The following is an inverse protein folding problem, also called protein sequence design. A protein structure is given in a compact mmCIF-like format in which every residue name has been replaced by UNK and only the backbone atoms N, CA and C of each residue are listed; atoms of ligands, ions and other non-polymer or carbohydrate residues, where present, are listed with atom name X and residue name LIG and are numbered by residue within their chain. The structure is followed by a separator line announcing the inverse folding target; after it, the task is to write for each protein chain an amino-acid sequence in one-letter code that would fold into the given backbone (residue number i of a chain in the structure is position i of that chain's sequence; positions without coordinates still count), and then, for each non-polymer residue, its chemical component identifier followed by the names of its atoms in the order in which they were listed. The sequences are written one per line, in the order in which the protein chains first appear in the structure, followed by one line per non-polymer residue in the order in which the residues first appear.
data_IF_114960647093
#
_entry.id   IF_114960647093
#
_cell.length_a   1.000
_cell.length_b   1.000
_cell.length_c   1.000
_cell.angle_alpha   90.00
_cell.angle_beta   90.00
_cell.angle_gamma   90.00
#
_symmetry.space_group_name_H-M   'P 1'
#
loop_
_entity.id
_entity.type
_entity.pdbx_description
1 polymer ?
#
# COMPACT_ATOMS: atom_id res chain seq x y z
N UNK A 1 9.49 -17.65 -9.89
CA UNK A 1 9.94 -17.17 -8.78
C UNK A 1 8.58 -16.67 -7.88
N UNK A 2 7.52 -16.07 -8.32
CA UNK A 2 6.28 -15.50 -7.52
C UNK A 2 5.37 -16.93 -7.82
N UNK A 3 5.30 -18.03 -8.01
CA UNK A 3 4.82 -19.35 -7.36
C UNK A 3 5.39 -19.63 -6.35
N UNK A 4 6.80 -19.69 -5.72
CA UNK A 4 7.34 -19.88 -5.29
C UNK A 4 6.77 -19.18 -3.69
N UNK A 5 6.62 -17.94 -3.97
CA UNK A 5 6.57 -16.73 -2.70
C UNK A 5 4.45 -17.10 -2.65
N UNK A 6 3.73 -17.72 -3.71
CA UNK A 6 2.75 -17.56 -3.60
C UNK A 6 1.82 -18.72 -3.16
N UNK A 7 3.03 -20.23 -2.89
CA UNK A 7 2.36 -21.40 -1.77
C UNK A 7 2.29 -21.34 -0.97
N UNK A 8 2.82 -20.78 0.13
CA UNK A 8 1.94 -20.45 1.05
C UNK A 8 0.93 -19.44 0.99
N UNK A 9 0.79 -18.73 0.48
CA UNK A 9 -0.03 -17.43 0.72
C UNK A 9 -1.30 -18.52 0.32
N UNK A 10 -1.07 -19.58 -1.02
CA UNK A 10 -2.27 -20.10 -1.29
C UNK A 10 -2.73 -20.95 -0.20
N UNK A 11 -1.83 -21.87 0.06
CA UNK A 11 -2.34 -23.07 1.31
C UNK A 11 -3.11 -22.39 2.80
N UNK A 12 -2.47 -21.22 3.09
CA UNK A 12 -3.25 -20.67 4.05
C UNK A 12 -5.00 -20.21 3.15
N UNK A 13 -5.19 -19.57 1.95
CA UNK A 13 -5.78 -19.64 1.55
C UNK A 13 -7.06 -20.62 1.30
N UNK A 14 -6.46 -21.92 0.75
CA UNK A 14 -7.14 -22.84 0.76
C UNK A 14 -7.61 -23.62 2.16
N UNK A 15 -6.73 -22.78 2.69
CA UNK A 15 -7.38 -23.36 4.46
C UNK A 15 -8.49 -22.57 5.05
N UNK A 16 -8.63 -21.52 4.77
CA UNK A 16 -9.47 -20.59 4.34
C UNK A 16 -10.87 -21.00 3.79
N UNK A 17 -10.94 -21.78 2.80
CA UNK A 17 -12.08 -21.58 1.56
C UNK A 17 -12.23 -23.24 2.53
N UNK A 18 -11.57 -24.01 2.71
CA UNK A 18 -12.13 -25.62 3.28
C UNK A 18 -13.39 -25.27 4.77
N UNK A 19 -12.67 -23.90 5.28
CA UNK A 19 -13.85 -23.87 6.11
C UNK A 19 -15.16 -22.94 6.44
N UNK A 20 -14.94 -22.04 5.20
CA UNK A 20 -16.27 -21.44 4.75
C UNK A 20 -16.90 -21.69 3.17
N UNK A 21 -16.45 -22.60 2.75
CA UNK A 21 -16.15 -22.75 0.97
C UNK A 21 -17.37 -21.37 0.30
N UNK A 22 -16.37 -20.50 0.61
CA UNK A 22 -17.47 -19.39 -0.04
C UNK A 22 -15.67 -18.52 -0.35
N UNK A 23 -15.26 -18.03 -1.56
CA UNK A 23 -14.10 -17.59 -1.68
C UNK A 23 -13.91 -15.93 -1.30
N UNK A 24 -15.00 -15.26 -1.12
CA UNK A 24 -14.60 -13.95 -0.80
C UNK A 24 -14.84 -13.74 0.66
N UNK A 25 -15.27 -15.13 1.24
CA UNK A 25 -15.33 -14.93 2.97
C UNK A 25 -13.85 -15.81 3.11
N UNK A 26 -13.31 -16.73 2.60
CA UNK A 26 -12.09 -16.69 2.68
C UNK A 26 -10.87 -15.64 2.77
N UNK A 27 -11.03 -14.95 1.35
CA UNK A 27 -10.28 -13.82 1.42
C UNK A 27 -10.01 -13.20 2.70
N UNK A 28 -11.53 -13.09 3.66
CA UNK A 28 -11.53 -11.78 4.86
C UNK A 28 -10.73 -12.72 5.83
N UNK A 29 -10.71 -14.00 5.83
CA UNK A 29 -10.37 -14.51 6.56
C UNK A 29 -8.69 -14.81 6.51
N UNK A 30 -8.55 -14.88 5.69
CA UNK A 30 -7.46 -15.16 4.95
C UNK A 30 -6.20 -13.65 5.64
N UNK A 31 -6.89 -12.49 5.26
CA UNK A 31 -6.32 -11.27 5.07
C UNK A 31 -6.56 -10.85 6.75
N UNK A 32 -7.06 -11.41 7.68
CA UNK A 32 -7.51 -11.44 9.34
C UNK A 32 -5.86 -12.22 9.77
N UNK A 33 -6.10 -13.02 9.25
CA UNK A 33 -4.94 -14.43 9.66
C UNK A 33 -3.32 -13.43 8.77
N UNK A 34 -3.15 -13.10 8.18
CA UNK A 34 -2.06 -12.81 7.84
C UNK A 34 -1.29 -11.27 8.91
N UNK A 35 -3.07 -10.65 8.92
CA UNK A 35 -2.59 -9.10 9.85
C UNK A 35 -2.43 -9.86 11.40
N UNK A 36 -2.57 -10.99 12.10
CA UNK A 36 -2.89 -11.43 13.26
C UNK A 36 -0.83 -12.00 13.13
N UNK A 37 -0.44 -12.86 12.13
CA UNK A 37 0.57 -13.44 11.97
C UNK A 37 1.98 -11.98 12.41
N UNK A 38 1.46 -11.16 11.19
CA UNK A 38 2.61 -9.98 11.47
C UNK A 38 2.05 -8.86 12.90
N UNK A 39 0.86 -8.92 13.26
CA UNK A 39 0.89 -8.10 14.61
C UNK A 39 2.32 -7.50 15.17
N UNK A 40 3.13 -8.94 16.07
CA UNK A 40 4.40 -8.40 16.89
C UNK A 40 5.16 -7.72 15.26
N UNK A 41 5.30 -7.50 14.25
CA UNK A 41 5.57 -7.01 13.38
C UNK A 41 5.23 -5.57 13.21
N UNK A 42 4.10 -5.75 13.28
CA UNK A 42 3.59 -3.64 13.31
C UNK A 42 3.64 -2.94 14.82
N UNK A 43 3.81 -3.80 15.84
CA UNK A 43 3.66 -2.97 17.28
C UNK A 43 5.40 -2.98 17.29
N UNK A 44 6.79 -3.73 16.96
CA UNK A 44 8.16 -2.76 16.75
C UNK A 44 7.82 -1.65 15.72
N UNK A 45 7.52 -2.02 14.30
CA UNK A 45 6.79 -0.82 13.51
C UNK A 45 6.86 0.05 14.56
N UNK A 46 5.44 0.43 15.18
CA UNK A 46 5.03 1.20 15.61
C UNK A 46 6.05 1.78 16.56
N UNK A 47 6.49 0.73 17.62
CA UNK A 47 7.65 1.47 18.66
C UNK A 47 8.71 2.03 17.63
N UNK A 48 9.33 1.77 16.86
CA UNK A 48 10.67 2.19 16.09
C UNK A 48 9.88 3.74 15.25
N UNK A 49 8.68 3.81 14.98
CA UNK A 49 8.00 5.43 14.60
C UNK A 49 8.14 6.10 15.77
N UNK A 50 7.59 5.55 16.88
CA UNK A 50 7.70 6.32 18.47
C UNK A 50 9.08 7.00 18.72
N UNK A 51 10.63 6.28 18.26
CA UNK A 51 11.49 6.81 18.72
C UNK A 51 11.73 7.84 17.49
N UNK A 52 11.74 7.18 16.25
CA UNK A 52 12.19 8.74 14.98
C UNK A 52 11.30 9.95 15.64
N UNK A 53 10.20 10.12 15.88
CA UNK A 53 9.37 10.90 16.78
C UNK A 53 9.89 12.19 17.68
N UNK A 54 10.77 11.16 18.80
CA UNK A 54 11.38 11.83 19.36
C UNK A 54 12.63 12.65 19.05
N UNK A 55 13.43 12.34 17.87
CA UNK A 55 13.99 13.57 17.04
C UNK A 55 13.70 14.33 16.35
N UNK A 56 11.62 14.39 15.93
CA UNK A 56 11.56 15.38 15.67
C UNK A 56 11.55 17.03 16.09
N UNK A 57 11.92 17.40 17.22
CA UNK A 57 12.67 18.57 17.58
C UNK A 57 13.71 18.93 16.98
N UNK A 58 14.72 18.12 16.72
CA UNK A 58 16.00 18.11 16.42
C UNK A 58 15.98 18.26 14.83
N UNK A 59 15.58 17.23 14.65
CA UNK A 59 15.36 17.42 13.27
C UNK A 59 14.34 19.19 12.74
N UNK A 60 13.64 19.69 13.10
CA UNK A 60 12.87 20.58 12.88
C UNK A 60 13.76 22.05 12.79
N UNK A 61 15.26 21.72 14.01
CA UNK A 61 16.17 22.69 14.27
C UNK A 61 17.19 22.83 13.26
N UNK A 62 17.35 21.22 12.37
CA UNK A 62 18.43 21.12 11.34
C UNK A 62 17.26 21.39 10.46
N UNK A 63 16.75 21.33 9.93
CA UNK A 63 15.56 22.14 8.79
C UNK A 63 16.08 23.77 8.73
N UNK A 64 15.38 24.36 9.99
CA UNK A 64 15.64 25.89 9.74
C UNK A 64 16.75 26.63 10.30
N UNK A 65 18.02 25.65 10.73
CA UNK A 65 19.44 25.99 10.11
C UNK A 65 20.26 25.72 8.55
N UNK A 66 19.27 24.76 8.23
CA UNK A 66 19.85 24.26 6.98
C UNK A 66 19.42 24.75 5.99
N UNK A 67 18.24 25.61 5.86
CA UNK A 67 17.07 25.48 5.14
C UNK A 67 17.65 25.92 3.46
N UNK A 68 18.53 26.66 3.44
CA UNK A 68 19.22 27.20 2.57
C UNK A 68 20.33 26.34 1.53
N UNK A 69 20.85 25.20 2.95
CA UNK A 69 21.73 23.95 2.42
C UNK A 69 21.23 22.55 2.78
N UNK A 70 20.88 22.34 1.15
CA UNK A 70 20.12 20.94 1.39
C UNK A 70 21.37 19.56 1.43
N UNK A 71 22.86 19.77 1.06
CA UNK A 71 23.66 18.78 1.43
C UNK A 71 23.87 18.98 2.69
N UNK A 72 24.49 20.17 3.61
CA UNK A 72 24.62 19.89 4.86
C UNK A 72 23.45 19.15 5.79
N UNK A 73 22.10 19.67 5.28
CA UNK A 73 20.75 19.07 6.03
C UNK A 73 20.81 17.54 5.86
N UNK A 74 21.12 17.58 4.41
CA UNK A 74 20.91 15.53 4.77
C UNK A 74 22.15 14.90 5.47
N UNK A 75 23.52 15.48 5.05
CA UNK A 75 24.38 14.70 6.31
C UNK A 75 24.34 15.60 7.79
N UNK A 76 23.69 16.08 8.41
CA UNK A 76 23.66 16.51 9.93
C UNK A 76 22.22 15.52 10.39
N UNK A 77 21.53 15.63 9.41
CA UNK A 77 20.26 14.39 9.40
C UNK A 77 20.34 13.28 10.02
N UNK A 78 21.37 12.26 9.10
CA UNK A 78 21.78 11.23 8.77
C UNK A 78 22.50 11.22 10.01
N UNK A 79 23.56 11.66 10.10
CA UNK A 79 24.38 11.51 11.60
C UNK A 79 23.39 11.90 12.55
N UNK A 80 22.96 12.76 12.84
CA UNK A 80 21.58 13.03 14.18
C UNK A 80 20.64 11.41 14.62
N UNK A 81 20.69 10.48 12.84
CA UNK A 81 20.10 9.20 13.25
C UNK A 81 20.74 8.49 13.84
N UNK A 82 22.34 8.43 12.92
CA UNK A 82 23.09 7.67 13.60
C UNK A 82 23.64 7.32 15.15
N UNK A 83 23.74 8.86 15.86
CA UNK A 83 23.84 9.04 16.35
C UNK A 83 22.97 8.88 18.27
N UNK A 84 21.54 8.55 17.44
CA UNK A 84 20.60 8.03 18.23
C UNK A 84 19.65 6.80 18.21
N UNK A 85 20.85 5.81 17.02
CA UNK A 85 20.49 4.64 16.74
C UNK A 85 19.87 4.31 16.10
N UNK A 86 19.12 5.11 15.34
CA UNK A 86 17.55 4.80 14.69
C UNK A 86 17.37 4.98 13.09
N UNK A 87 16.95 3.82 12.80
CA UNK A 87 17.19 3.40 11.47
C UNK A 87 15.46 4.24 10.14
N UNK A 88 15.83 4.99 9.77
CA UNK A 88 14.95 5.94 8.76
C UNK A 88 14.17 4.81 8.09
N UNK A 89 15.16 3.94 6.94
CA UNK A 89 14.52 2.63 6.54
C UNK A 89 13.61 1.89 7.09
N UNK A 90 14.14 1.62 8.57
CA UNK A 90 12.87 0.31 9.40
C UNK A 90 11.54 1.60 9.26
N UNK A 91 11.41 2.41 8.35
CA UNK A 91 9.55 3.19 8.21
C UNK A 91 8.94 2.20 7.23
N UNK A 92 9.84 1.27 6.10
CA UNK A 92 9.67 1.25 4.15
C UNK A 92 9.39 0.32 4.27
N UNK A 93 10.09 -0.71 5.34
CA UNK A 93 9.29 -2.05 5.55
C UNK A 93 8.52 -2.68 5.45
N UNK A 94 7.29 -1.80 5.94
CA UNK A 94 5.84 -2.29 5.55
C UNK A 94 5.62 -2.57 4.12
N UNK A 95 5.61 -1.03 3.46
CA UNK A 95 5.80 -0.96 2.21
C UNK A 95 6.01 -2.00 0.83
N UNK A 96 7.71 -2.62 1.26
CA UNK A 96 7.57 -4.04 0.76
C UNK A 96 7.56 -5.27 1.10
N UNK A 97 6.80 -5.51 2.62
CA UNK A 97 6.39 -6.47 3.01
C UNK A 97 4.42 -6.51 2.49
N UNK A 98 4.12 -5.21 1.96
CA UNK A 98 2.42 -5.13 1.39
C UNK A 98 3.09 -5.46 0.01
N UNK A 99 3.40 -5.17 -0.65
CA UNK A 99 3.93 -5.20 -1.98
C UNK A 99 4.60 -6.37 -2.35
N UNK A 100 4.90 -7.74 -1.32
CA UNK A 100 5.00 -8.88 -1.77
C UNK A 100 4.17 -9.97 -1.59
N UNK A 101 3.28 -9.23 -0.23
CA UNK A 101 1.57 -9.78 -0.50
C UNK A 101 1.04 -9.39 -1.75
N UNK A 102 0.73 -8.53 -1.94
CA UNK A 102 0.09 -8.17 -3.15
C UNK A 102 0.71 -9.22 -4.27
N UNK A 103 1.81 -9.29 -4.94
CA UNK A 103 2.18 -9.76 -5.81
C UNK A 103 1.56 -11.67 -5.95
N UNK A 104 1.88 -11.80 -4.40
CA UNK A 104 1.34 -13.51 -3.89
C UNK A 104 -0.18 -13.84 -3.92
N UNK A 105 -0.89 -12.66 -3.93
CA UNK A 105 -2.76 -12.57 -3.80
C UNK A 105 -2.93 -12.34 -5.54
N UNK A 106 -2.25 -11.48 -6.12
CA UNK A 106 -2.63 -11.47 -7.66
C UNK A 106 -2.20 -12.95 -7.83
N UNK A 107 -0.87 -13.67 -7.93
CA UNK A 107 -0.86 -15.21 -8.30
C UNK A 107 -2.29 -16.34 -7.56
N UNK A 108 -2.63 -15.93 -6.52
CA UNK A 108 -3.60 -17.09 -5.83
C UNK A 108 -4.83 -16.18 -6.39
N UNK A 109 -5.31 -15.34 -6.61
CA UNK A 109 -6.49 -15.04 -7.29
C UNK A 109 -7.05 -15.13 -9.08
N UNK A 110 -5.70 -15.14 -9.93
CA UNK A 110 -6.02 -15.43 -11.16
C UNK A 110 -6.12 -16.92 -10.61
N UNK A 111 -4.97 -17.29 -10.18
CA UNK A 111 -5.35 -19.66 -10.40
C UNK A 111 -5.68 -19.89 -9.52
N UNK A 112 -7.19 -19.94 -8.84
CA UNK A 112 -7.82 -20.87 -7.79
C UNK A 112 -7.99 -22.00 -8.32
N UNK A 113 -8.02 -22.52 -9.37
CA UNK A 113 -8.11 -24.10 -9.68
C UNK A 113 -6.37 -24.63 -8.91
N UNK A 114 -5.82 -23.90 -9.44
CA UNK A 114 -4.44 -24.65 -8.62
C UNK A 114 -4.20 -24.62 -7.45
N UNK A 115 -4.29 -23.33 -6.53
CA UNK A 115 -3.71 -22.90 -5.40
C UNK A 115 -5.13 -23.52 -4.57
N UNK A 116 -6.79 -23.45 -4.85
CA UNK A 116 -7.39 -23.78 -3.58
C UNK A 116 -8.00 -25.11 -4.23
N UNK A 117 -8.52 -25.46 -5.32
CA UNK A 117 -9.19 -26.66 -5.81
C UNK A 117 -8.08 -28.24 -6.27
N UNK A 118 -6.57 -27.32 -5.95
CA UNK A 118 -5.28 -28.45 -5.87
C UNK A 118 -5.59 -28.98 -7.43
N UNK A 119 -5.96 -28.73 -8.37
CA UNK A 119 -6.45 -29.40 -9.98
C UNK A 119 -4.99 -29.92 -10.36
N UNK A 120 -4.68 -30.91 -10.57
CA UNK A 120 -3.51 -31.43 -11.66
C UNK A 120 -2.86 -30.77 -12.72
N UNK A 121 -1.54 -30.87 -12.52
CA UNK A 121 -1.11 -29.38 -13.46
C UNK A 121 -1.35 -29.63 -14.90
N UNK A 122 -1.16 -30.92 -15.36
CA UNK A 122 -1.39 -31.61 -16.92
C UNK A 122 -2.72 -31.72 -17.34
N UNK A 123 -4.01 -31.39 -16.34
CA UNK A 123 -5.12 -31.39 -16.90
C UNK A 123 -5.36 -30.02 -16.87
N UNK A 124 -4.93 -29.00 -16.10
CA UNK A 124 -5.01 -27.44 -16.46
C UNK A 124 -4.56 -27.06 -17.59
N UNK A 125 -3.55 -27.95 -17.30
CA UNK A 125 -2.75 -26.96 -18.92
C UNK A 125 -3.28 -27.77 -20.55
N UNK A 126 -4.02 -28.64 -20.08
CA UNK A 126 -4.93 -29.20 -21.17
C UNK A 126 -6.30 -28.35 -21.20
N UNK A 127 -6.77 -27.90 -20.03
CA UNK A 127 -8.17 -27.30 -20.48
C UNK A 127 -7.61 -26.12 -20.76
N UNK A 128 -6.45 -24.95 -20.43
CA UNK A 128 -5.93 -23.83 -20.54
C UNK A 128 -5.66 -24.23 -22.43
N UNK A 129 -5.32 -24.72 -22.88
CA UNK A 129 -5.02 -24.81 -24.23
C UNK A 129 -6.19 -25.29 -24.96
N UNK A 130 -7.41 -26.07 -24.54
CA UNK A 130 -8.73 -26.40 -25.09
C UNK A 130 -9.48 -24.73 -25.05
N UNK A 131 -9.62 -24.12 -24.63
CA UNK A 131 -10.01 -22.73 -24.35
C UNK A 131 -8.84 -22.05 -25.70
N UNK A 132 -7.37 -21.99 -25.30
CA UNK A 132 -7.40 -20.80 -25.78
C UNK A 132 -7.31 -21.42 -27.77
N UNK A 133 -7.53 -22.65 -27.79
CA UNK A 133 -7.34 -23.11 -29.10
C UNK A 133 -8.74 -22.48 -29.80
N UNK A 134 -9.87 -23.85 -28.93
CA UNK A 134 -10.96 -22.72 -29.38
C UNK A 134 -10.81 -21.26 -29.98
N UNK A 135 -10.78 -20.29 -28.88
CA UNK A 135 -10.60 -19.34 -29.21
C UNK A 135 -9.49 -18.93 -30.55
N UNK A 136 -8.77 -19.23 -30.76
CA UNK A 136 -8.27 -18.93 -32.21
C UNK A 136 -8.99 -19.42 -33.22
N UNK A 137 -9.54 -20.80 -33.30
CA UNK A 137 -10.28 -21.26 -34.14
C UNK A 137 -11.54 -20.50 -34.03
N UNK A 138 -12.46 -19.62 -33.50
CA UNK A 138 -12.99 -18.88 -33.51
C UNK A 138 -12.65 -17.40 -34.15
N UNK A 139 -11.38 -17.04 -33.93
CA UNK A 139 -10.82 -15.92 -34.15
C UNK A 139 -10.88 -15.82 -35.76
N UNK A 140 -10.31 -17.30 -36.18
CA UNK A 140 -10.05 -17.33 -37.69
C UNK A 140 -11.26 -17.85 -38.29
N UNK A 141 -12.19 -17.62 -37.87
CA UNK A 141 -14.24 -17.75 -38.24
C UNK A 141 -14.27 -16.66 -38.42
N UNK A 142 -14.03 -15.60 -37.66
CA UNK A 142 -14.49 -14.67 -37.35
C UNK A 142 -13.80 -13.70 -38.43
N UNK A 143 -12.57 -14.02 -38.91
CA UNK A 143 -11.32 -13.21 -39.84
C UNK A 143 -12.18 -13.28 -41.39
N UNK A 144 -12.74 -15.11 -41.66
CA UNK A 144 -13.24 -15.14 -42.51
C UNK A 144 -14.77 -14.77 -42.72
N UNK A 145 -14.98 -13.82 -41.93
CA UNK A 145 -16.19 -13.59 -42.00
C UNK A 145 -17.32 -14.57 -41.99
N UNK A 146 -17.44 -15.68 -41.16
CA UNK A 146 -17.90 -17.04 -41.32
C UNK A 146 -18.32 -17.31 -39.80
N UNK A 147 -19.09 -18.50 -39.07
CA UNK A 147 -19.43 -18.66 -37.88
C UNK A 147 -19.39 -20.24 -38.18
N UNK A 148 -19.35 -21.12 -36.68
CA UNK A 148 -20.02 -22.22 -37.21
C UNK A 148 -21.54 -22.93 -37.38
N UNK A 149 -22.42 -21.58 -37.17
CA UNK A 149 -23.67 -21.60 -37.33
C UNK A 149 -23.95 -21.53 -39.00
N UNK A 150 -23.11 -20.80 -39.51
CA UNK A 150 -23.89 -20.68 -40.84
C UNK A 150 -23.08 -21.85 -42.01
N UNK A 151 -21.95 -22.16 -41.25
CA UNK A 151 -21.05 -23.57 -41.73
C UNK A 151 -22.13 -24.71 -41.67
N UNK A 152 -22.61 -24.68 -41.12
CA UNK A 152 -23.80 -26.10 -40.56
C UNK A 152 -24.66 -25.91 -41.22
N UNK A 153 -25.45 -24.60 -41.26
CA UNK A 153 -26.48 -24.10 -42.18
C UNK A 153 -26.55 -24.50 -43.97
N UNK A 154 -25.41 -24.10 -44.30
CA UNK A 154 -24.78 -24.35 -45.34
C UNK A 154 -24.75 -25.77 -46.18
N UNK A 155 -24.28 -26.40 -45.27
CA UNK A 155 -24.73 -27.81 -45.38
C UNK A 155 -23.28 -28.79 -46.12
N UNK A 156 -22.50 -27.28 -46.65
CA UNK A 156 -21.66 -28.35 -47.92
C UNK A 156 -20.54 -28.32 -47.51
N UNK A 157 -19.70 -28.75 -46.32
CA UNK A 157 -18.37 -28.69 -45.44
C UNK A 157 -18.86 -28.99 -44.31
N UNK A 158 -17.99 -29.81 -43.55
CA UNK A 158 -17.98 -29.52 -41.90
C UNK A 158 -17.00 -28.63 -41.03
N UNK A 159 -17.32 -28.09 -39.79
CA UNK A 159 -16.47 -27.29 -39.28
C UNK A 159 -14.72 -27.81 -39.39
N UNK A 160 -15.02 -28.62 -39.51
CA UNK A 160 -13.35 -29.60 -39.50
C UNK A 160 -12.72 -28.80 -40.83
N UNK A 161 -13.83 -29.15 -41.69
CA UNK A 161 -13.36 -29.44 -43.28
C UNK A 161 -12.96 -27.86 -43.69
N UNK A 162 -13.65 -26.54 -43.06
CA UNK A 162 -13.48 -25.17 -42.98
C UNK A 162 -12.43 -24.77 -42.65
N UNK A 163 -12.04 -25.26 -41.03
CA UNK A 163 -10.81 -24.68 -40.65
C UNK A 163 -9.45 -25.50 -41.42
N UNK A 164 -9.81 -26.69 -41.65
CA UNK A 164 -8.55 -26.83 -42.77
C UNK A 164 -8.32 -26.60 -43.84
N UNK A 165 -9.11 -25.92 -44.62
CA UNK A 165 -9.11 -25.13 -45.98
C UNK A 165 -8.06 -23.52 -45.47
N UNK A 166 -8.75 -23.17 -44.31
CA UNK A 166 -8.39 -21.84 -43.58
C UNK A 166 -6.69 -21.99 -43.13
N UNK A 167 -6.46 -23.28 -42.66
CA UNK A 167 -5.22 -23.79 -42.00
C UNK A 167 -4.10 -23.88 -43.60
N UNK A 168 -4.49 -24.04 -44.68
CA UNK A 168 -3.88 -23.84 -45.84
C UNK A 168 -3.31 -22.84 -46.56
N UNK A 169 -3.54 -21.81 -46.21
CA UNK A 169 -3.85 -20.28 -46.76
C UNK A 169 -2.33 -19.94 -46.20
N UNK A 170 -1.43 -19.20 -46.96
CA UNK A 170 -0.12 -18.39 -46.20
C UNK A 170 -0.66 -18.05 -44.67
N UNK A 171 0.53 -17.84 -43.92
CA UNK A 171 0.53 -17.68 -43.11
C UNK A 171 -1.33 -17.27 -42.21
N UNK A 172 -1.54 -18.16 -42.21
CA UNK A 172 -2.94 -18.70 -41.42
C UNK A 172 -2.31 -19.12 -40.04
N UNK A 173 -2.58 -18.73 -39.37
CA UNK A 173 -2.90 -19.09 -37.73
C UNK A 173 -3.09 -19.74 -37.21
N UNK A 174 -3.45 -21.29 -37.87
CA UNK A 174 -3.74 -22.79 -37.67
C UNK A 174 -2.45 -23.65 -38.56
N UNK A 175 -1.28 -22.59 -38.83
CA UNK A 175 -0.29 -23.39 -39.56
C UNK A 175 0.51 -24.19 -38.65
N UNK A 176 0.23 -23.65 -37.59
CA UNK A 176 1.03 -25.08 -36.43
C UNK A 176 0.24 -26.13 -35.30
N UNK A 177 -1.14 -25.91 -36.00
CA UNK A 177 -1.87 -26.86 -35.09
C UNK A 177 -1.83 -28.51 -35.98
N UNK A 178 -2.02 -29.90 -35.01
CA UNK A 178 -2.52 -30.95 -36.09
C UNK A 178 -3.36 -30.89 -36.48
N UNK A 179 -3.82 -31.60 -37.61
CA UNK A 179 -5.41 -31.93 -38.13
C UNK A 179 -6.04 -32.60 -36.61
N UNK A 180 -5.40 -33.47 -36.05
CA UNK A 180 -6.27 -34.13 -34.80
C UNK A 180 -6.61 -33.20 -33.61
N UNK A 181 -5.86 -32.31 -33.90
CA UNK A 181 -6.24 -30.96 -32.79
C UNK A 181 -7.58 -30.13 -32.74
N UNK A 182 -7.52 -29.58 -34.46
CA UNK A 182 -8.35 -28.70 -35.02
C UNK A 182 -9.79 -29.68 -35.62
N UNK A 183 -9.59 -31.18 -35.70
CA UNK A 183 -11.04 -32.17 -35.46
C UNK A 183 -11.19 -32.08 -34.08
N UNK A 184 -10.61 -32.17 -32.65
CA UNK A 184 -10.78 -32.06 -31.47
C UNK A 184 -11.68 -30.85 -31.26
N UNK A 185 -11.14 -29.65 -31.50
CA UNK A 185 -12.19 -28.69 -30.89
C UNK A 185 -12.98 -28.38 -32.34
N UNK A 186 -12.93 -28.84 -33.78
CA UNK A 186 -13.96 -28.77 -34.52
C UNK A 186 -14.96 -29.77 -34.25
N UNK A 187 -15.10 -30.91 -33.41
CA UNK A 187 -16.45 -31.82 -33.14
C UNK A 187 -17.02 -30.96 -31.92
N UNK A 188 -16.25 -30.43 -31.35
CA UNK A 188 -17.09 -29.37 -30.28
C UNK A 188 -17.98 -28.21 -30.33
N UNK A 189 -17.18 -27.51 -31.75
CA UNK A 189 -17.75 -26.44 -31.93
C UNK A 189 -19.52 -26.83 -33.07
N UNK A 190 -18.96 -28.09 -33.28
CA UNK A 190 -20.78 -28.78 -33.80
C UNK A 190 -21.10 -29.05 -33.23
N UNK A 191 -21.02 -29.67 -31.85
CA UNK A 191 -21.99 -29.72 -30.69
C UNK A 191 -22.51 -28.58 -29.98
N UNK A 192 -21.91 -27.47 -30.32
CA UNK A 192 -22.00 -26.49 -29.74
C UNK A 192 -21.93 -24.60 -30.66
N UNK A 193 -22.90 -24.91 -31.26
CA UNK A 193 -23.12 -23.76 -32.19
C UNK A 193 -22.59 -22.43 -31.69
N UNK A 194 -22.72 -21.70 -31.33
CA UNK A 194 -23.18 -20.80 -30.49
C UNK A 194 -21.71 -20.71 -29.50
N UNK A 195 -20.43 -21.33 -29.82
CA UNK A 195 -18.92 -21.45 -28.64
C UNK A 195 -18.20 -20.11 -29.20
N UNK A 196 -18.56 -20.27 -30.71
CA UNK A 196 -17.43 -19.35 -31.51
C UNK A 196 -17.78 -17.80 -31.46
N UNK A 197 -18.90 -17.58 -31.43
CA UNK A 197 -19.19 -16.51 -30.96
C UNK A 197 -18.77 -16.12 -29.56
N UNK A 198 -19.17 -17.09 -28.69
CA UNK A 198 -19.03 -16.85 -26.95
C UNK A 198 -17.48 -16.55 -27.08
N UNK A 199 -16.74 -16.97 -27.78
CA UNK A 199 -15.09 -17.07 -27.68
C UNK A 199 -14.44 -15.78 -27.76
N UNK A 200 -15.07 -15.09 -28.64
CA UNK A 200 -15.06 -13.97 -29.65
C UNK A 200 -15.48 -12.76 -29.07
N UNK A 201 -16.66 -13.17 -27.82
CA UNK A 201 -17.26 -12.18 -27.23
C UNK A 201 -15.96 -11.48 -26.01
N UNK A 202 -15.64 -10.23 -26.32
CA UNK A 202 -14.80 -9.45 -25.11
C UNK A 202 -15.76 -9.47 -23.64
N UNK A 203 -17.03 -9.21 -23.69
CA UNK A 203 -17.66 -9.66 -22.73
C UNK A 203 -17.66 -10.62 -21.75
N UNK A 204 -17.39 -11.49 -22.25
CA UNK A 204 -17.15 -13.38 -21.80
C UNK A 204 -16.30 -13.75 -21.80
N UNK A 205 -15.23 -13.80 -22.67
CA UNK A 205 -14.11 -13.86 -22.92
C UNK A 205 -12.96 -13.02 -23.04
N UNK A 206 -12.37 -12.29 -22.07
CA UNK A 206 -11.43 -10.98 -21.59
C UNK A 206 -10.23 -11.79 -22.65
N UNK A 207 -9.99 -10.96 -24.15
CA UNK A 207 -8.83 -11.21 -24.42
C UNK A 207 -7.15 -11.01 -23.54
N UNK A 208 -7.22 -10.27 -22.95
CA UNK A 208 -6.03 -10.08 -21.53
C UNK A 208 -5.75 -11.17 -20.73
N UNK A 209 -6.83 -12.41 -20.99
CA UNK A 209 -6.65 -13.63 -19.93
C UNK A 209 -6.06 -14.79 -20.84
N UNK A 210 -6.61 -15.04 -21.86
CA UNK A 210 -6.54 -15.95 -22.85
C UNK A 210 -5.23 -15.49 -23.55
N UNK A 211 -4.82 -14.20 -23.97
CA UNK A 211 -3.48 -14.38 -24.82
C UNK A 211 -2.33 -14.48 -24.47
N UNK A 212 -2.53 -14.10 -22.61
CA UNK A 212 -1.15 -14.33 -21.87
C UNK A 212 -1.10 -15.69 -21.23
N UNK A 213 0.36 -15.30 -19.67
CA UNK A 213 0.55 -16.58 -18.94
C UNK A 213 -0.70 -17.20 -18.25
N UNK A 214 -0.05 -18.37 -18.43
CA UNK A 214 -0.95 -19.77 -18.41
C UNK A 214 -2.46 -19.56 -17.06
N UNK A 215 -1.27 -19.35 -15.93
CA UNK A 215 -2.22 -19.14 -14.44
C UNK A 215 -3.41 -18.48 -15.02
N UNK A 216 -3.50 -16.76 -16.02
CA UNK A 216 -4.13 -15.88 -15.55
C UNK A 216 -5.37 -16.55 -16.45
N UNK A 217 -5.70 -17.70 -17.35
CA UNK A 217 -6.60 -17.78 -18.29
C UNK A 217 -7.30 -18.85 -17.27
N UNK A 218 -7.21 -19.49 -15.82
CA UNK A 218 -8.06 -19.74 -14.95
C UNK A 218 -8.93 -19.32 -15.00
N UNK A 219 -9.31 -17.80 -14.64
CA UNK A 219 -10.78 -17.45 -14.60
C UNK A 219 -11.29 -17.25 -15.76
N UNK A 220 -10.84 -17.22 -16.47
CA UNK A 220 -12.03 -17.62 -18.02
C UNK A 220 -12.47 -19.56 -18.40
N UNK A 221 -11.07 -19.85 -17.58
CA UNK A 221 -11.60 -21.63 -17.51
C UNK A 221 -12.79 -21.85 -16.52
N UNK A 222 -13.00 -21.44 -15.90
CA UNK A 222 -14.32 -21.50 -15.07
C UNK A 222 -14.98 -21.05 -15.40
N UNK A 223 -15.77 -19.45 -16.24
CA UNK A 223 -16.79 -19.35 -16.82
C UNK A 223 -17.10 -20.39 -17.71
N UNK A 224 -16.08 -21.07 -18.89
CA UNK A 224 -16.18 -21.48 -19.97
C UNK A 224 -16.78 -22.95 -19.78
N UNK A 225 -16.13 -23.62 -18.58
CA UNK A 225 -15.97 -24.88 -18.18
C UNK A 225 -18.01 -24.89 -17.71
N UNK A 226 -17.96 -24.18 -16.97
CA UNK A 226 -19.70 -24.12 -16.49
C UNK A 226 -20.34 -24.17 -17.97
N UNK A 227 -20.10 -23.09 -18.59
CA UNK A 227 -21.33 -22.61 -20.24
C UNK A 227 -20.78 -24.18 -21.18
N UNK A 228 -19.26 -24.73 -21.30
CA UNK A 228 -19.21 -25.50 -22.38
C UNK A 228 -18.34 -26.71 -21.61
N UNK A 229 -18.60 -27.53 -20.78
CA UNK A 229 -18.36 -28.57 -20.54
C UNK A 229 -17.30 -29.50 -21.01
N UNK A 230 -18.40 -29.82 -22.66
CA UNK A 230 -17.52 -30.60 -23.38
C UNK A 230 -16.07 -30.66 -23.61
N UNK A 231 -15.69 -29.12 -23.79
CA UNK A 231 -14.23 -28.80 -24.12
C UNK A 231 -13.08 -29.06 -23.24
N UNK A 232 -13.62 -29.66 -21.61
CA UNK A 232 -13.03 -30.10 -20.56
C UNK A 232 -13.29 -31.34 -19.81
N UNK A 233 -12.08 -32.00 -19.03
CA UNK A 233 -11.95 -33.18 -18.14
C UNK A 233 -13.37 -33.05 -17.25
N UNK A 234 -14.04 -34.11 -16.80
CA UNK A 234 -14.83 -34.16 -16.14
C UNK A 234 -14.88 -33.66 -14.91
N UNK A 235 -13.13 -33.80 -13.71
CA UNK A 235 -12.74 -33.68 -12.69
C UNK A 235 -12.87 -32.15 -12.74
N UNK A 236 -12.43 -31.31 -13.97
CA UNK A 236 -12.26 -29.68 -14.29
C UNK A 236 -13.52 -28.91 -13.91
N UNK A 237 -14.58 -29.99 -14.75
CA UNK A 237 -15.51 -29.19 -15.01
C UNK A 237 -16.81 -29.65 -13.22
N UNK A 238 -16.16 -30.47 -12.47
CA UNK A 238 -16.66 -30.53 -11.24
C UNK A 238 -16.25 -29.57 -9.92
N UNK A 239 -15.04 -29.22 -10.36
CA UNK A 239 -14.24 -28.25 -9.43
C UNK A 239 -15.08 -27.28 -10.14
N UNK A 240 -14.63 -26.32 -11.56
CA UNK A 240 -15.48 -25.52 -11.37
C UNK A 240 -16.85 -25.30 -11.17
N UNK A 241 -17.95 -26.17 -11.13
CA UNK A 241 -19.00 -26.43 -10.81
C UNK A 241 -18.93 -25.41 -8.64
N UNK A 242 -18.33 -26.81 -8.06
CA UNK A 242 -18.19 -26.76 -6.75
C UNK A 242 -17.36 -25.03 -6.56
N UNK A 243 -16.43 -24.85 -6.71
CA UNK A 243 -15.89 -23.50 -6.63
C UNK A 243 -16.47 -22.03 -6.20
N UNK A 244 -17.15 -21.97 -5.07
CA UNK A 244 -18.10 -20.65 -4.88
C UNK A 244 -17.03 -19.39 -4.86
N UNK A 245 -16.84 -19.10 -6.04
CA UNK A 245 -16.20 -17.73 -6.98
C UNK A 245 -16.64 -16.24 -6.65
N UNK A 246 -17.55 -16.34 -5.85
CA UNK A 246 -18.65 -15.42 -5.50
C UNK A 246 -18.28 -14.54 -4.22
N UNK A 247 -18.60 -13.47 -3.89
CA UNK A 247 -18.99 -12.37 -2.72
C UNK A 247 -19.91 -11.69 -2.78
N UNK A 248 -20.76 -11.29 -2.02
CA UNK A 248 -22.04 -11.01 -2.17
C UNK A 248 -23.08 -11.01 -3.20
N UNK A 249 -22.81 -12.08 -3.95
CA UNK A 249 -23.31 -12.16 -4.93
C UNK A 249 -22.89 -12.03 -6.44
N UNK A 250 -21.88 -11.52 -6.34
CA UNK A 250 -20.46 -10.64 -7.35
C UNK A 250 -19.78 -11.47 -7.62
N UNK A 251 -19.67 -11.99 -8.82
CA UNK A 251 -18.55 -12.83 -9.40
C UNK A 251 -17.11 -12.36 -9.45
N UNK A 252 -16.00 -12.42 -8.54
CA UNK A 252 -14.61 -12.50 -8.08
C UNK A 252 -13.73 -12.13 -9.44
N UNK A 253 -13.93 -13.31 -10.06
CA UNK A 253 -12.95 -13.01 -11.35
C UNK A 253 -13.08 -11.69 -12.72
N UNK A 254 -14.52 -11.16 -12.14
CA UNK A 254 -14.88 -10.30 -13.19
C UNK A 254 -14.38 -8.66 -12.84
N UNK A 255 -13.96 -8.18 -14.00
CA UNK A 255 -13.11 -6.83 -14.27
C UNK A 255 -14.44 -5.68 -13.64
N UNK A 256 -13.91 -4.32 -12.61
CA UNK A 256 -14.58 -3.53 -12.57
C UNK A 256 -14.95 -2.90 -13.90
N UNK A 257 -15.75 -2.07 -14.01
CA UNK A 257 -16.26 -1.56 -15.01
C UNK A 257 -17.44 -0.47 -14.74
N UNK A 258 -17.42 0.92 -15.76
CA UNK A 258 -18.25 1.90 -15.37
C UNK A 258 -19.74 1.92 -15.55
N UNK A 259 -19.97 0.73 -16.42
CA UNK A 259 -21.25 0.66 -16.83
C UNK A 259 -21.84 -0.37 -16.28
N UNK A 260 -21.05 -1.22 -14.46
CA UNK A 260 -21.36 -2.37 -13.62
C UNK A 260 -21.29 -2.19 -12.25
N UNK A 261 -22.04 -2.85 -11.49
CA UNK A 261 -21.64 -2.71 -9.99
C UNK A 261 -20.80 -3.16 -9.42
N UNK A 262 -19.61 -3.40 -9.84
CA UNK A 262 -18.11 -3.64 -9.55
C UNK A 262 -17.58 -2.35 -9.50
N UNK A 263 -18.14 -0.82 -10.36
CA UNK A 263 -17.60 0.11 -10.12
C UNK A 263 -17.35 0.48 -7.99
N UNK A 264 -18.24 0.03 -7.70
CA UNK A 264 -18.68 0.21 -6.32
C UNK A 264 -17.21 -0.36 -5.45
N UNK A 265 -16.41 -1.49 -6.26
CA UNK A 265 -15.04 -2.22 -5.79
C UNK A 265 -14.16 -0.89 -5.35
N UNK A 266 -13.62 -0.43 -6.76
CA UNK A 266 -12.11 0.27 -6.54
C UNK A 266 -13.11 1.89 -5.69
N UNK A 267 -13.82 2.78 -5.62
CA UNK A 267 -14.47 3.59 -4.56
C UNK A 267 -14.22 3.09 -3.22
N UNK A 268 -14.99 1.85 -3.02
CA UNK A 268 -14.94 1.42 -1.33
C UNK A 268 -13.26 0.92 -1.34
N UNK A 269 -12.44 0.70 -2.31
CA UNK A 269 -11.12 0.58 -1.69
C UNK A 269 -10.57 1.68 -1.59
N UNK A 270 -11.02 2.93 -2.37
CA UNK A 270 -10.61 4.40 -2.14
C UNK A 270 -10.39 4.75 -0.86
N UNK A 271 -11.87 5.08 -0.31
CA UNK A 271 -12.68 5.33 0.66
C UNK A 271 -11.85 4.68 1.62
N UNK A 272 -11.89 3.37 1.99
CA UNK A 272 -11.31 2.65 2.78
C UNK A 272 -9.94 3.30 3.04
N UNK A 273 -9.13 2.93 2.20
CA UNK A 273 -7.79 3.46 2.34
C UNK A 273 -7.52 4.91 3.03
N UNK A 274 -8.32 5.92 2.19
CA UNK A 274 -8.79 7.27 3.06
C UNK A 274 -8.51 7.21 4.17
N UNK A 275 -9.78 6.37 4.52
CA UNK A 275 -9.97 6.35 6.05
C UNK A 275 -8.75 5.57 6.89
N UNK A 276 -8.55 4.81 6.09
CA UNK A 276 -6.84 4.29 6.99
C UNK A 276 -5.95 4.83 7.00
N UNK A 277 -5.70 5.99 6.03
CA UNK A 277 -4.67 7.35 6.27
C UNK A 277 -5.11 8.57 6.95
N UNK A 278 -5.74 8.97 7.53
CA UNK A 278 -6.72 10.07 8.16
C UNK A 278 -6.32 9.50 9.37
N UNK A 279 -6.78 8.15 9.50
CA UNK A 279 -6.93 8.12 10.94
C UNK A 279 -5.87 7.75 11.72
N UNK A 280 -4.50 7.29 10.61
CA UNK A 280 -3.37 7.02 11.00
C UNK A 280 -2.50 8.11 11.41
N UNK A 281 -2.89 9.24 10.35
CA UNK A 281 -2.61 10.37 10.88
C UNK A 281 -2.84 11.47 12.05
N UNK A 282 -4.12 10.83 12.14
CA UNK A 282 -4.89 11.64 13.80
C UNK A 282 -3.99 11.27 14.79
N UNK A 283 -3.96 9.45 14.57
CA UNK A 283 -2.69 8.78 15.74
C UNK A 283 -1.15 9.52 15.73
N UNK A 284 -0.95 9.88 14.69
CA UNK A 284 0.71 10.16 14.75
C UNK A 284 0.76 11.62 14.84
N UNK A 285 -0.30 12.15 14.64
CA UNK A 285 -0.44 13.98 15.47
C UNK A 285 -0.40 14.04 16.46
N UNK A 286 -1.64 13.36 17.65
CA UNK A 286 -1.96 13.14 19.06
C UNK A 286 -0.67 12.37 19.54
N UNK A 287 0.48 11.34 18.95
CA UNK A 287 1.48 10.94 20.05
C UNK A 287 2.77 11.90 19.51
N UNK A 288 2.47 13.28 18.68
CA UNK A 288 3.73 13.53 18.88
C UNK A 288 4.79 13.67 17.26
N UNK A 289 4.27 13.17 16.59
CA UNK A 289 5.23 12.13 15.29
C UNK A 289 5.23 13.49 14.16
N UNK A 290 4.84 14.51 14.55
CA UNK A 290 4.92 15.77 13.71
C UNK A 290 5.84 16.27 12.85
N UNK A 291 7.11 15.95 12.72
CA UNK A 291 8.10 15.96 11.98
C UNK A 291 8.22 14.99 10.58
N UNK A 292 7.66 14.08 10.46
CA UNK A 292 7.45 13.52 9.43
C UNK A 292 6.45 14.16 8.23
N UNK A 293 5.49 14.76 8.76
CA UNK A 293 4.52 15.52 7.88
C UNK A 293 5.02 17.33 7.17
N UNK A 294 6.41 17.55 7.80
CA UNK A 294 7.67 18.41 7.30
C UNK A 294 8.31 18.10 5.95
N UNK A 295 7.98 16.65 5.65
CA UNK A 295 9.00 16.69 3.99
C UNK A 295 7.85 16.57 2.54
N UNK A 296 7.39 17.68 2.26
CA UNK A 296 6.83 17.45 0.93
C UNK A 296 6.62 16.12 0.21
N UNK A 297 7.62 15.71 0.35
CA UNK A 297 7.38 13.79 -0.11
C UNK A 297 6.65 12.92 -0.06
N UNK A 298 6.62 12.93 1.42
CA UNK A 298 5.38 12.22 1.99
C UNK A 298 4.46 12.82 2.19
N UNK A 299 3.89 13.86 1.96
CA UNK A 299 2.32 14.04 1.67
C UNK A 299 1.74 13.68 0.28
N UNK A 300 2.71 13.73 -0.37
CA UNK A 300 2.61 12.75 -1.45
C UNK A 300 2.35 11.59 -1.55
N UNK A 301 3.36 10.88 -1.13
CA UNK A 301 2.91 9.46 -0.81
C UNK A 301 1.74 8.86 0.08
N UNK A 302 1.23 9.86 1.03
CA UNK A 302 -0.30 9.82 1.33
C UNK A 302 -1.37 9.88 0.60
N UNK A 303 -1.46 10.61 -0.16
CA UNK A 303 -2.63 11.28 -1.35
C UNK A 303 -2.44 9.93 -2.34
N UNK A 304 -0.76 9.93 -2.80
CA UNK A 304 -0.64 8.93 -3.65
C UNK A 304 -1.10 7.59 -3.70
N UNK A 305 -1.13 6.96 -2.66
CA UNK A 305 -1.51 5.35 -2.03
C UNK A 305 -3.07 5.16 -2.20
N UNK A 306 -4.05 5.77 -1.68
CA UNK A 306 -5.43 5.94 -1.91
C UNK A 306 -5.68 5.80 -3.34
N UNK A 307 -4.99 6.58 -4.72
CA UNK A 307 -5.10 6.53 -5.65
C UNK A 307 -4.20 5.16 -6.22
N UNK A 308 -3.47 4.81 -6.20
CA UNK A 308 -2.83 3.64 -6.71
C UNK A 308 -3.67 2.53 -6.20
N UNK A 309 -4.43 2.64 -5.22
CA UNK A 309 -5.50 1.28 -4.26
C UNK A 309 -6.58 1.81 -5.20
N UNK A 310 -6.85 2.39 -5.98
CA UNK A 310 -8.35 2.74 -6.91
C UNK A 310 -7.92 2.59 -7.91
N UNK A 311 -7.31 2.43 -8.43
CA UNK A 311 -6.25 2.07 -9.58
C UNK A 311 -6.19 0.83 -10.04
N UNK A 312 -5.23 0.11 -8.76
CA UNK A 312 -5.07 -1.10 -8.92
C UNK A 312 -6.55 -2.15 -8.98
N UNK A 313 -7.35 -1.05 -8.04
CA UNK A 313 -9.06 -2.26 -7.92
C UNK A 313 -9.47 -2.03 -9.12
N UNK A 314 -9.55 -1.31 -10.06
CA UNK A 314 -9.48 -0.85 -11.48
C UNK A 314 -8.83 -1.69 -12.57
N UNK A 315 -7.71 -2.15 -12.45
CA UNK A 315 -7.31 -2.53 -13.02
C UNK A 315 -7.11 -4.22 -13.15
N UNK A 316 -7.12 -5.19 -11.90
CA UNK A 316 -7.37 -6.20 -11.85
C UNK A 316 -9.12 -6.94 -11.32
N UNK A 317 -8.81 -7.96 -11.53
CA UNK A 317 -10.08 -8.47 -11.11
C UNK A 317 -10.69 -8.14 -10.07
N UNK A 318 -11.99 -8.61 -9.37
CA UNK A 318 -12.99 -7.96 -8.23
C UNK A 318 -12.25 -8.72 -7.48
N UNK A 319 -11.30 -9.60 -6.90
CA UNK A 319 -10.87 -10.57 -5.81
C UNK A 319 -9.81 -9.75 -5.49
N UNK A 320 -9.28 -8.79 -6.15
CA UNK A 320 -8.19 -8.42 -5.23
C UNK A 320 -8.76 -6.60 -4.95
N UNK A 321 -9.81 -6.59 -5.65
CA UNK A 321 -10.32 -5.24 -5.32
C UNK A 321 -10.83 -5.38 -3.64
N UNK A 322 -11.70 -6.57 -3.88
CA UNK A 322 -11.99 -7.00 -2.28
C UNK A 322 -11.25 -7.16 -1.72
N UNK A 323 -10.01 -7.81 -1.20
CA UNK A 323 -8.70 -7.91 -0.53
C UNK A 323 -8.00 -6.58 -0.21
N UNK A 324 -7.88 -6.09 -1.27
CA UNK A 324 -7.86 -4.90 -0.55
C UNK A 324 -8.35 -3.97 0.39
N UNK A 325 -10.21 -4.09 -0.04
CA UNK A 325 -11.23 -3.55 0.46
C UNK A 325 -10.38 -4.15 2.28
N UNK A 326 -10.96 -4.99 2.66
CA UNK A 326 -10.46 -6.19 3.71
C UNK A 326 -9.13 -5.50 4.28
N UNK A 327 -8.36 -5.96 3.48
CA UNK A 327 -6.99 -5.41 4.15
C UNK A 327 -6.49 -3.95 4.82
N UNK A 328 -7.39 -3.50 4.24
CA UNK A 328 -7.42 -1.89 4.78
C UNK A 328 -8.71 -1.66 5.74
N UNK A 329 -9.53 -2.32 6.03
CA UNK A 329 -10.67 -2.28 7.03
C UNK A 329 -9.58 -2.93 8.38
N UNK A 330 -9.22 -4.13 8.21
CA UNK A 330 -8.73 -4.67 9.27
C UNK A 330 -7.03 -4.18 9.75
N UNK A 331 -6.68 -3.78 8.65
CA UNK A 331 -5.33 -2.59 9.04
C UNK A 331 -5.82 -1.38 9.60
N UNK A 332 -6.91 -0.98 9.46
CA UNK A 332 -7.30 0.66 10.70
C UNK A 332 -8.11 0.21 11.81
N UNK A 333 -8.31 -1.14 12.07
CA UNK A 333 -9.09 -2.30 13.06
C UNK A 333 -7.43 -2.21 13.75
N UNK A 334 -6.63 -2.78 13.20
CA UNK A 334 -5.29 -2.88 14.14
C UNK A 334 -4.80 -1.65 14.55
N UNK A 335 -4.84 -0.95 13.69
CA UNK A 335 -4.07 0.67 13.99
C UNK A 335 -5.01 1.29 15.19
N UNK A 336 -6.28 1.26 14.86
CA UNK A 336 -7.04 1.71 16.05
C UNK A 336 -6.85 1.13 17.60
N UNK A 337 -6.60 -0.63 17.52
CA UNK A 337 -6.75 -1.12 18.55
C UNK A 337 -4.92 -1.12 18.51
N UNK A 338 -4.00 -1.19 18.52
CA UNK A 338 -2.38 -0.67 18.49
C UNK A 338 -2.39 0.57 19.36
N UNK A 339 -2.80 1.71 18.72
CA UNK A 339 -2.67 3.22 19.31
C UNK A 339 -3.77 3.28 20.87
N UNK A 340 -5.07 1.90 20.74
CA UNK A 340 -5.55 1.77 22.17
C UNK A 340 -4.93 1.33 22.98
N UNK A 341 -3.89 0.39 22.56
CA UNK A 341 -3.01 -0.76 23.65
C UNK A 341 -1.99 0.19 24.47
N UNK A 342 -0.56 0.50 22.99
CA UNK A 342 0.07 1.79 23.09
C UNK A 342 -0.20 2.86 22.77
N UNK A 343 -0.84 3.66 24.66
CA UNK A 343 -0.30 4.78 24.68
C UNK A 343 0.82 5.01 25.01
N UNK A 344 0.78 7.08 25.01
CA UNK A 344 2.34 7.36 24.86
C UNK A 344 2.76 6.84 26.15
N UNK A 345 1.99 7.08 27.19
CA UNK A 345 3.35 6.84 28.69
C UNK A 345 3.74 5.31 28.54
N UNK A 346 2.69 4.55 27.81
CA UNK A 346 3.28 2.98 27.74
C UNK A 346 4.14 2.67 26.60
N UNK A 347 4.07 3.92 25.62
CA UNK A 347 5.15 3.49 24.62
C UNK A 347 6.29 4.08 25.08
N UNK A 348 6.59 4.96 26.01
CA UNK A 348 7.77 5.80 26.86
C UNK A 348 8.29 4.92 27.41
N UNK A 349 7.77 4.01 28.51
CA UNK A 349 8.08 3.03 29.31
C UNK A 349 8.64 1.89 28.65
N UNK A 350 8.44 1.29 27.63
CA UNK A 350 8.98 0.46 27.32
C UNK A 350 9.58 0.66 26.27
N UNK A 351 10.04 1.91 25.54
CA UNK A 351 11.24 2.55 25.31
C UNK A 351 12.34 2.85 26.04
N UNK A 352 12.05 2.98 26.72
CA UNK A 352 13.12 3.30 28.36
C UNK A 352 13.36 1.85 28.57
N UNK A 353 12.86 0.76 28.48
CA UNK A 353 13.10 -0.38 29.11
C UNK A 353 13.92 -1.07 27.52
N UNK A 354 13.72 -0.75 26.75
CA UNK A 354 14.36 -1.25 25.30
C UNK A 354 15.72 -0.26 25.71
N UNK A 355 15.74 0.75 25.87
CA UNK A 355 17.00 1.38 25.81
C UNK A 355 17.89 1.38 26.66
N UNK A 356 17.26 0.60 28.23
CA UNK A 356 18.01 0.45 29.14
C UNK A 356 18.73 -1.09 28.95
N UNK A 357 18.20 -2.60 28.09
CA UNK A 357 18.32 -3.13 27.61
C UNK A 357 19.18 -3.50 26.59
N UNK A 358 19.27 -2.58 25.58
CA UNK A 358 20.06 -2.56 24.26
C UNK A 358 21.43 -2.07 24.96
N UNK A 359 22.59 -3.04 25.15
CA UNK A 359 23.56 -3.03 24.73
C UNK A 359 24.23 -1.70 24.21
N UNK A 360 24.83 -0.84 23.88
CA UNK A 360 25.25 -0.37 23.37
C UNK A 360 27.00 -1.05 22.23
N UNK A 361 26.36 -1.63 21.34
CA UNK A 361 27.03 -2.37 20.28
C UNK A 361 26.86 -1.32 18.97
N UNK A 362 28.04 -0.46 18.97
CA UNK A 362 28.24 0.37 17.65
C UNK A 362 27.11 -0.67 16.19
N UNK A 363 26.31 0.27 15.88
CA UNK A 363 25.82 -0.31 14.77
C UNK A 363 26.90 -0.54 13.58
N UNK A 364 26.76 -1.29 12.17
CA UNK A 364 27.75 -1.81 11.76
C UNK A 364 28.14 -0.40 10.37
N UNK A 365 27.71 0.49 10.42
CA UNK A 365 27.53 1.79 10.01
C UNK A 365 28.59 3.07 10.97
N UNK A 366 28.27 2.52 12.28
CA UNK A 366 28.94 3.78 12.93
C UNK A 366 30.19 2.91 13.32
N UNK A 367 30.69 1.71 13.40
CA UNK A 367 32.02 0.81 12.99
C UNK A 367 32.87 1.91 12.04
N UNK A 368 32.06 1.76 10.52
CA UNK A 368 32.69 2.42 9.62
C UNK A 368 32.83 3.60 9.37
N UNK A 369 32.14 4.59 10.13
CA UNK A 369 31.93 6.04 10.85
C UNK A 369 33.62 6.77 11.60
N UNK A 370 33.24 5.58 12.98
CA UNK A 370 34.54 5.47 13.53
C UNK A 370 35.90 5.21 13.05
N UNK A 371 35.82 4.22 12.48
CA UNK A 371 37.08 3.73 11.25
C UNK A 371 37.61 4.87 10.38
N UNK A 372 36.42 5.86 9.57
CA UNK A 372 36.36 6.75 8.83
C UNK A 372 37.02 8.19 9.24
N UNK A 373 36.60 7.86 10.81
CA UNK A 373 37.01 8.77 11.83
C UNK A 373 38.36 9.02 12.10
N UNK A 374 38.56 8.19 12.77
CA UNK A 374 39.88 7.23 12.81
C UNK A 374 41.32 7.43 11.42
N UNK A 375 40.60 7.48 10.72
CA UNK A 375 41.45 7.57 9.64
C UNK A 375 41.83 9.30 8.67
N UNK A 376 40.69 10.00 9.08
CA UNK A 376 40.88 11.24 8.60
C UNK A 376 41.31 12.68 9.89
N UNK A 377 41.75 11.97 11.10
CA UNK A 377 41.86 12.73 12.37
C UNK A 377 40.92 14.07 12.43
N UNK A 378 39.75 14.25 11.62
CA UNK A 378 39.00 15.40 11.93
C UNK A 378 37.81 14.69 12.09
N UNK A 379 36.53 16.01 12.57
CA UNK A 379 35.49 15.37 12.81
C UNK A 379 35.06 15.78 11.26
N UNK A 380 33.92 14.90 11.16
CA UNK A 380 33.63 14.33 9.77
C UNK A 380 32.07 15.51 9.49
N UNK A 381 31.99 16.05 8.15
CA UNK A 381 31.13 17.09 7.91
C UNK A 381 29.63 17.02 8.56
N UNK A 382 29.35 15.49 8.65
CA UNK A 382 27.72 15.70 9.26
C UNK A 382 27.67 15.76 10.97
N UNK A 383 29.13 15.58 11.39
CA UNK A 383 29.39 15.72 12.98
C UNK A 383 29.16 17.13 13.45
N UNK A 384 30.33 17.71 12.32
CA UNK A 384 30.36 19.70 12.53
C UNK A 384 29.08 20.06 12.43
N UNK A 385 28.26 19.87 11.27
CA UNK A 385 27.19 20.29 11.15
C UNK A 385 25.68 20.19 12.01
N UNK A 386 25.80 18.38 12.67
CA UNK A 386 24.75 18.79 13.38
C UNK A 386 25.51 18.96 14.80
N UNK A 387 26.60 19.66 15.11
CA UNK A 387 26.92 20.54 16.47
C UNK A 387 26.88 21.48 16.40
N UNK A 388 27.29 22.28 15.32
CA UNK A 388 26.79 23.81 14.39
C UNK A 388 25.18 23.74 14.76
N UNK A 389 24.42 22.51 14.71
CA UNK A 389 23.08 23.26 14.41
C UNK A 389 22.52 23.04 15.83
N UNK A 390 23.23 22.24 16.84
CA UNK A 390 22.59 22.08 17.81
C UNK A 390 23.09 23.26 19.09
N UNK A 391 24.13 23.95 18.97
CA UNK A 391 24.78 25.12 19.37
C UNK A 391 24.57 26.45 19.23
N UNK A 392 24.07 26.83 18.84
CA UNK A 392 24.19 28.35 17.46
C UNK A 392 22.55 28.40 17.74
N UNK A 393 22.22 29.28 18.92
CA UNK A 393 20.45 29.76 18.65
C UNK A 393 19.78 29.98 17.30
N UNK A 394 18.89 28.85 17.34
CA UNK A 394 17.69 29.63 15.84
C UNK A 394 17.06 30.39 16.34
N UNK A 395 17.56 31.62 14.93
CA UNK A 395 17.37 33.12 15.00
C UNK A 395 15.41 32.67 14.52
N UNK A 396 14.76 33.12 15.11
CA UNK A 396 13.30 32.91 14.76
C UNK A 396 12.94 34.34 13.86
N UNK A 397 12.12 33.70 13.03
CA UNK A 397 11.97 34.91 11.86
C UNK A 397 11.17 35.58 12.38
N UNK A 398 10.93 36.96 11.89
CA UNK A 398 10.06 38.19 12.16
C UNK A 398 8.26 37.97 12.38
N UNK A 399 7.56 36.95 12.00
CA UNK A 399 6.54 36.54 11.73
C UNK A 399 6.72 35.74 13.09
N UNK A 400 7.69 34.57 13.51
CA UNK A 400 7.52 33.68 14.45
C UNK A 400 7.56 34.21 15.86
N UNK A 401 8.49 35.37 16.04
CA UNK A 401 8.78 36.34 16.95
C UNK A 401 7.54 36.96 17.09
N UNK A 402 6.53 37.77 16.56
CA UNK A 402 5.62 38.29 16.85
C UNK A 402 4.51 37.26 17.01
N UNK A 403 4.50 36.27 16.33
CA UNK A 403 3.54 34.84 16.91
C UNK A 403 3.33 34.34 18.44
N UNK A 404 5.40 33.87 18.71
CA UNK A 404 5.35 33.69 20.34
C UNK A 404 5.46 35.00 21.08
N UNK A 405 5.67 35.90 20.92
CA UNK A 405 5.10 36.97 21.90
C UNK A 405 3.91 37.13 22.13
N UNK A 406 2.92 36.93 20.60
CA UNK A 406 1.15 37.11 21.07
C UNK A 406 0.94 35.59 22.09
N UNK A 407 1.53 34.84 21.85
CA UNK A 407 1.02 33.78 22.99
C UNK A 407 1.88 33.76 24.50
N UNK A 408 2.82 34.39 24.10
CA UNK A 408 3.31 34.71 25.87
C UNK A 408 2.50 35.53 26.16
N UNK A 409 2.08 36.52 25.95
CA UNK A 409 1.10 37.63 26.30
C UNK A 409 -0.46 36.98 26.54
N UNK A 410 -1.02 36.35 25.69
CA UNK A 410 -2.11 35.33 25.66
C UNK A 410 -1.63 34.49 26.90
N UNK A 411 -0.71 33.78 27.46
CA UNK A 411 -0.64 33.06 28.68
C UNK A 411 -0.40 33.56 29.67
N UNK A 412 0.18 34.45 29.59
CA UNK A 412 0.19 35.59 31.02
C UNK A 412 -0.92 36.09 31.63
N UNK A 413 -1.49 36.78 29.68
CA UNK A 413 -3.54 36.58 31.08
C UNK A 413 -3.75 35.96 31.20
N UNK A 414 -3.64 34.64 30.48
CA UNK A 414 -4.60 33.60 31.06
C UNK A 414 -4.08 33.29 32.44
N UNK A 415 -2.38 33.13 32.84
CA UNK A 415 -2.55 32.78 34.11
C UNK A 415 -2.61 33.97 35.56
N UNK A 416 -2.68 35.29 34.67
CA UNK A 416 -3.49 36.73 35.63
C UNK A 416 -4.92 36.20 35.37
N UNK A 417 -5.19 35.80 34.87
CA UNK A 417 -6.97 35.84 34.99
C UNK A 417 -7.61 34.22 36.04
N UNK A 418 -6.76 33.11 35.83
CA UNK A 418 -6.55 31.99 36.43
C UNK A 418 -6.14 32.67 37.86
N UNK A 419 -5.67 33.57 38.42
CA UNK A 419 -4.38 33.93 39.90
C UNK A 419 -5.51 34.88 40.46
N UNK A 420 -6.25 36.08 40.19
CA UNK A 420 -6.23 37.15 40.34
C UNK A 420 -7.66 37.46 39.87
N UNK A 421 -8.35 37.14 39.33
CA UNK A 421 -9.99 37.46 38.29
C UNK A 421 -9.90 38.53 37.55
N UNK A 422 -11.04 38.84 36.91
CA UNK A 422 -11.31 39.82 35.83
C UNK A 422 -10.98 41.26 36.38
N UNK A 423 -9.78 41.96 37.18
CA UNK A 423 -9.70 43.10 37.19
C UNK A 423 -8.17 43.43 36.62
N UNK A 424 -7.63 45.26 36.24
CA UNK A 424 -6.87 45.57 36.45
C UNK A 424 -5.91 45.33 37.28
N UNK A 425 -4.47 45.67 36.45
CA UNK A 425 -3.16 45.25 37.67
C UNK A 425 -3.00 46.20 37.99
N UNK A 426 -1.81 46.14 39.00
CA UNK A 426 -1.58 46.56 40.19
C UNK A 426 0.22 46.95 40.29
N UNK A 427 0.58 48.32 40.50
CA UNK A 427 1.74 48.11 40.08
C UNK A 427 2.81 47.14 40.81
N UNK A 428 2.82 46.09 41.81
CA UNK A 428 2.98 45.09 42.04
C UNK A 428 3.22 43.38 41.04
N UNK A 429 1.93 44.09 40.34
CA UNK A 429 2.09 42.91 39.23
C UNK A 429 2.89 43.46 38.28
N UNK A 430 4.02 44.87 37.80
CA UNK A 430 4.56 44.71 37.37
C UNK A 430 5.88 43.96 37.24
N UNK A 431 6.52 43.69 38.81
CA UNK A 431 7.86 42.60 39.09
C UNK A 431 7.42 41.11 38.96
N UNK A 432 5.64 40.55 38.66
CA UNK A 432 5.20 39.33 38.36
C UNK A 432 5.75 39.28 36.77
N UNK A 433 5.34 40.31 36.11
CA UNK A 433 5.91 40.92 34.83
C UNK A 433 7.39 40.75 34.43
N UNK A 434 7.83 41.22 35.14
CA UNK A 434 9.50 41.61 35.22
C UNK A 434 10.19 40.23 35.61
N UNK A 435 9.88 38.88 36.29
CA UNK A 435 10.25 37.85 36.61
C UNK A 435 10.00 37.11 35.66
N UNK A 436 8.35 37.09 34.84
CA UNK A 436 8.16 36.90 33.37
C UNK A 436 9.47 37.02 32.16
N UNK A 437 9.62 38.12 32.33
CA UNK A 437 10.78 38.62 31.96
C UNK A 437 12.39 38.10 31.82
N UNK A 438 12.25 38.18 32.82
CA UNK A 438 13.59 37.35 33.64
C UNK A 438 13.72 35.91 33.18
N UNK A 439 13.10 35.17 33.13
CA UNK A 439 12.23 33.53 32.77
C UNK A 439 12.61 33.59 31.32
N UNK A 440 11.78 34.62 30.32
CA UNK A 440 12.10 34.82 29.36
C UNK A 440 13.71 35.22 28.52
N UNK A 441 14.27 35.73 29.16
CA UNK A 441 15.98 35.84 28.87
C UNK A 441 16.59 34.85 29.62
N UNK A 442 16.42 34.06 30.15
CA UNK A 442 16.90 32.92 30.92
C UNK A 442 16.90 31.65 29.60
N UNK A 443 15.79 31.75 29.10
CA UNK A 443 15.51 30.65 27.89
C UNK A 443 15.87 30.93 26.60
N UNK A 444 16.11 32.21 26.40
CA UNK A 444 16.60 32.62 24.68
C UNK A 444 17.83 33.80 24.88
N UNK A 445 18.36 34.09 25.43
CA UNK A 445 19.47 34.78 26.25
C UNK A 445 18.96 36.84 25.50
N UNK A 446 20.45 36.86 25.14
CA UNK A 446 20.81 38.21 24.58
C UNK A 446 19.71 38.81 23.48
N UNK A 447 19.63 38.06 22.75
CA UNK A 447 18.15 38.59 21.90
C UNK A 447 16.88 38.80 22.41
N UNK A 448 16.89 38.88 23.45
CA UNK A 448 15.40 38.84 24.11
C UNK A 448 15.22 40.73 24.59
N UNK A 449 16.59 40.52 25.29
CA UNK A 449 16.46 42.58 25.48
C UNK A 449 16.49 43.07 24.62
N UNK A 450 16.65 43.27 23.63
CA UNK A 450 16.82 44.22 22.56
C UNK A 450 15.62 43.88 22.17
N UNK A 451 14.85 43.01 21.55
CA UNK A 451 13.36 43.55 21.27
C UNK A 451 12.08 43.94 22.06
N UNK A 452 12.46 44.09 23.43
CA UNK A 452 11.57 43.85 24.54
C UNK A 452 11.74 45.49 24.65
N UNK A 453 12.61 46.68 24.49
CA UNK A 453 13.15 47.78 24.76
C UNK A 453 12.67 48.53 23.18
N UNK A 454 12.64 47.90 22.33
CA UNK A 454 12.40 48.52 20.77
C UNK A 454 10.69 48.83 21.02
N UNK A 455 9.98 48.45 21.67
CA UNK A 455 8.56 48.53 21.52
C UNK A 455 7.78 49.59 22.20
N UNK A 456 8.49 50.05 23.86
CA UNK A 456 8.09 50.66 24.22
C UNK A 456 8.67 52.01 24.17
N UNK A 457 9.64 52.38 22.93
CA UNK A 457 10.13 53.42 22.37
C UNK A 457 8.94 53.78 21.18
N UNK A 458 8.31 52.82 20.47
CA UNK A 458 7.81 53.09 19.70
C UNK A 458 5.90 53.71 19.77
N UNK A 459 5.58 53.09 20.95
CA UNK A 459 4.68 52.87 22.01
C UNK A 459 4.30 54.42 22.28
N UNK A 460 5.18 55.25 22.61
CA UNK A 460 5.59 56.60 23.44
C UNK A 460 5.12 57.20 22.14
N UNK A 461 5.58 57.33 20.80
CA UNK A 461 5.44 57.88 19.54
C UNK A 461 4.77 57.75 18.56
N UNK A 462 3.37 57.49 19.14
CA UNK A 462 2.25 57.66 17.91
C UNK A 462 0.89 57.77 18.57
#
# INVERSE_FOLDING_TARGET
MWEIIAWPFGKILWLCYLLVKNYGVALLLFTIIIKLIMLPSAVKQQMSMARMSRLNPKLEQLKKKYANNKEKLNEATMELYNQENVNPMGSCLPMVVTFVILFAIIEVVYAPLSYISNVPKDKLAQAQNNVYDAYVMSTVLSDHQTSVEAILENGEASVYETLLSFKSEEKSALADYSDERIETIASVFEANPDLDQYMIDDTKVSKRLISGNTNRAQLVLMSVAVDYPDLFDQEVVDVCRELDYTFLGVYLGAYPSWSSVLVLIPILSLVSQLALTFISQYFQKKNGANAAAANKSMNVMLYTMPLISFWIAFSFPAGIGIYWIFSSVVSLLQTVGLNLYLTPAKTEKLLAKQDKKARKKPSLYQMALEKQKEQLGVKYQGEEALDEAMTEEVKLSRAEKKEAQRMALNEAKRRYVDKYGDGEASPEDEAALEAARQRYYAKYGDSGATLFNSDITEENDR
#
